data_IF_357477195763
#
_entry.id   IF_357477195763
#
_cell.length_a   1.000
_cell.length_b   1.000
_cell.length_c   1.000
_cell.angle_alpha   90.00
_cell.angle_beta   90.00
_cell.angle_gamma   90.00
#
_symmetry.space_group_name_H-M   'P 1'
#
loop_
_entity.id
_entity.type
_entity.pdbx_description
1 polymer ?
#
# COMPACT_ATOMS: atom_id res chain seq x y z
N UNK A 1 -22.88 -8.80 -5.66
CA UNK A 1 -21.76 -9.06 -6.70
C UNK A 1 -21.04 -7.77 -6.08
N UNK A 2 -20.30 -7.85 -6.02
CA UNK A 2 -19.24 -6.71 -5.44
C UNK A 2 -18.40 -6.33 -6.49
N UNK A 3 -18.82 -5.26 -6.85
CA UNK A 3 -18.36 -4.25 -7.51
C UNK A 3 -17.43 -3.58 -6.71
N UNK A 4 -16.06 -3.86 -6.48
CA UNK A 4 -15.47 -3.29 -5.85
C UNK A 4 -13.77 -3.48 -6.61
N UNK A 5 -13.76 -2.87 -7.71
CA UNK A 5 -12.18 -3.14 -8.29
C UNK A 5 -11.66 -1.47 -7.72
N UNK A 6 -11.18 -1.38 -6.52
CA UNK A 6 -10.08 -0.27 -5.92
C UNK A 6 -8.73 -0.38 -6.89
N UNK A 7 -9.38 -0.92 -8.04
CA UNK A 7 -7.66 -1.10 -8.40
C UNK A 7 -6.70 0.01 -9.47
N UNK A 8 -7.72 1.11 -9.64
CA UNK A 8 -7.50 1.79 -10.99
C UNK A 8 -7.10 3.23 -9.60
N UNK A 9 -7.53 3.68 -8.62
CA UNK A 9 -7.47 5.10 -7.79
C UNK A 9 -8.92 5.86 -7.86
N UNK A 10 -9.77 4.91 -8.29
CA UNK A 10 -11.48 5.90 -8.48
C UNK A 10 -12.27 4.62 -8.91
N UNK A 11 -13.57 4.77 -8.11
CA UNK A 11 -14.97 4.09 -7.99
C UNK A 11 -15.17 3.52 -9.66
N UNK A 12 -15.59 2.23 -9.73
CA UNK A 12 -16.30 2.05 -11.24
C UNK A 12 -17.76 2.73 -11.39
N UNK A 13 -18.50 3.66 -10.83
CA UNK A 13 -19.09 4.09 -10.72
C UNK A 13 -18.78 5.21 -11.23
N UNK A 14 -17.95 6.09 -11.50
CA UNK A 14 -17.14 7.47 -12.17
C UNK A 14 -16.98 7.01 -13.36
N UNK A 15 -16.17 5.82 -13.57
CA UNK A 15 -16.21 5.38 -14.87
C UNK A 15 -17.08 5.56 -15.74
N UNK A 16 -18.42 4.54 -15.64
CA UNK A 16 -19.52 4.58 -15.45
C UNK A 16 -20.58 5.50 -16.18
N UNK A 17 -20.31 6.70 -15.31
CA UNK A 17 -20.84 7.96 -15.17
C UNK A 17 -19.90 8.43 -16.18
N UNK A 18 -18.66 8.71 -16.63
CA UNK A 18 -18.05 9.23 -17.65
C UNK A 18 -18.16 8.81 -18.91
N UNK A 19 -18.64 7.58 -19.05
CA UNK A 19 -18.77 7.00 -20.40
C UNK A 19 -19.96 7.61 -20.63
N UNK A 20 -21.19 7.53 -19.90
CA UNK A 20 -22.59 8.28 -20.06
C UNK A 20 -22.43 9.68 -20.72
N UNK A 21 -21.75 10.31 -20.11
CA UNK A 21 -21.79 11.90 -20.47
C UNK A 21 -20.70 11.92 -21.56
N UNK A 22 -19.94 10.91 -22.32
CA UNK A 22 -19.46 10.73 -23.10
C UNK A 22 -20.45 10.67 -24.39
N UNK A 23 -21.08 9.79 -23.68
CA UNK A 23 -22.32 9.25 -25.16
C UNK A 23 -23.19 10.04 -25.40
N UNK A 24 -23.41 10.38 -24.35
CA UNK A 24 -24.54 11.71 -24.41
C UNK A 24 -24.31 13.03 -24.56
N UNK A 25 -22.72 13.31 -25.01
CA UNK A 25 -22.21 14.54 -25.56
C UNK A 25 -22.29 14.02 -26.88
N UNK A 26 -21.89 12.99 -27.86
CA UNK A 26 -21.87 12.27 -28.74
C UNK A 26 -23.59 12.37 -29.44
N UNK A 27 -24.32 12.11 -28.61
CA UNK A 27 -25.73 11.57 -29.64
C UNK A 27 -26.65 13.34 -28.92
N UNK A 28 -26.24 14.03 -28.27
CA UNK A 28 -26.53 15.49 -28.07
C UNK A 28 -25.84 16.61 -28.95
N UNK A 29 -25.44 16.78 -29.72
CA UNK A 29 -24.18 17.35 -30.30
C UNK A 29 -24.88 18.98 -30.24
N UNK A 30 -26.13 19.50 -30.15
CA UNK A 30 -26.54 21.27 -30.23
C UNK A 30 -26.84 21.54 -28.97
N UNK A 31 -26.86 22.47 -28.38
CA UNK A 31 -27.51 22.98 -27.27
C UNK A 31 -26.56 22.93 -26.25
N UNK A 32 -27.16 23.84 -25.02
CA UNK A 32 -26.34 24.24 -24.01
C UNK A 32 -26.40 22.67 -23.17
N UNK A 33 -27.14 22.05 -23.32
CA UNK A 33 -27.05 20.23 -22.65
C UNK A 33 -25.76 19.72 -23.43
N UNK A 34 -25.57 19.75 -24.39
CA UNK A 34 -24.48 19.47 -25.21
C UNK A 34 -22.60 19.71 -24.26
N UNK A 35 -22.80 21.41 -24.34
CA UNK A 35 -21.81 21.55 -23.55
C UNK A 35 -21.36 21.04 -21.87
N UNK A 36 -22.54 21.32 -21.19
CA UNK A 36 -23.17 21.23 -19.59
C UNK A 36 -22.67 19.13 -19.77
N UNK A 37 -22.92 18.61 -20.17
CA UNK A 37 -22.46 16.53 -20.30
C UNK A 37 -21.38 17.01 -20.69
N UNK A 38 -20.57 17.71 -22.03
CA UNK A 38 -19.19 17.74 -22.38
C UNK A 38 -18.22 18.15 -21.19
N UNK A 39 -18.61 19.00 -20.47
CA UNK A 39 -17.66 19.72 -19.62
C UNK A 39 -17.95 18.70 -18.39
N UNK A 40 -18.52 18.16 -18.12
CA UNK A 40 -18.92 16.79 -16.66
C UNK A 40 -18.24 15.70 -16.90
N UNK A 41 -17.77 15.54 -18.44
CA UNK A 41 -17.16 14.50 -19.30
C UNK A 41 -15.76 14.73 -19.01
N UNK A 42 -15.19 16.12 -19.26
CA UNK A 42 -14.15 16.34 -19.58
C UNK A 42 -13.76 16.40 -17.84
N UNK A 43 -14.11 16.70 -16.91
CA UNK A 43 -13.47 17.37 -15.30
C UNK A 43 -13.88 15.43 -14.82
N UNK A 44 -14.71 14.93 -15.37
CA UNK A 44 -14.55 13.41 -14.79
C UNK A 44 -13.13 12.90 -15.31
N UNK A 45 -12.84 12.81 -16.81
CA UNK A 45 -11.94 12.25 -17.15
C UNK A 45 -10.51 12.65 -16.95
N UNK A 46 -10.10 14.02 -16.68
CA UNK A 46 -9.49 14.85 -15.84
C UNK A 46 -8.96 14.18 -14.43
N UNK A 47 -9.91 13.72 -13.82
CA UNK A 47 -9.81 13.60 -12.40
C UNK A 47 -9.38 11.67 -12.40
N UNK A 48 -10.05 11.03 -13.05
CA UNK A 48 -9.62 9.80 -13.38
C UNK A 48 -8.49 9.50 -14.06
N UNK A 49 -7.94 10.18 -14.78
CA UNK A 49 -6.68 10.35 -15.59
C UNK A 49 -5.31 10.79 -14.43
N UNK A 50 -5.56 11.75 -13.79
CA UNK A 50 -5.16 12.40 -12.27
C UNK A 50 -4.59 11.09 -11.30
N UNK A 51 -5.76 10.38 -11.05
CA UNK A 51 -5.85 9.28 -9.98
C UNK A 51 -4.82 7.90 -10.29
N UNK A 52 -5.37 7.74 -11.83
CA UNK A 52 -4.66 6.80 -12.50
C UNK A 52 -3.05 6.99 -12.74
N UNK A 53 -2.99 8.37 -12.98
CA UNK A 53 -1.07 8.35 -12.99
C UNK A 53 -0.89 8.36 -11.28
N UNK A 54 -1.33 9.19 -10.00
CA UNK A 54 -1.23 9.05 -8.89
C UNK A 54 -1.07 7.24 -8.66
N UNK A 55 -2.15 6.76 -9.26
CA UNK A 55 -1.38 5.27 -8.97
C UNK A 55 -0.46 4.11 -9.20
N UNK A 56 -0.19 4.71 -10.65
CA UNK A 56 1.09 4.24 -11.59
C UNK A 56 2.18 4.51 -10.81
N UNK A 57 2.23 5.90 -9.87
CA UNK A 57 3.69 6.43 -9.47
C UNK A 57 3.86 5.86 -8.21
N UNK A 58 3.30 5.29 -7.69
CA UNK A 58 3.45 4.77 -6.25
C UNK A 58 3.15 3.04 -6.19
N UNK A 59 3.95 2.65 -6.55
CA UNK A 59 4.22 0.83 -6.92
C UNK A 59 4.25 -0.11 -5.84
N UNK A 60 4.65 0.61 -4.85
CA UNK A 60 4.42 0.06 -3.64
C UNK A 60 3.17 0.13 -3.10
N UNK A 61 2.17 1.11 -3.57
CA UNK A 61 0.66 1.19 -2.80
C UNK A 61 0.11 -0.28 -3.73
N UNK A 62 0.28 -0.50 -4.60
CA UNK A 62 -0.27 -1.79 -5.36
C UNK A 62 -0.06 -2.90 -4.94
N UNK A 63 1.13 -3.41 -4.90
CA UNK A 63 2.10 -4.77 -3.72
C UNK A 63 1.07 -4.63 -2.35
N UNK A 64 1.25 -3.46 -1.65
CA UNK A 64 0.77 -2.93 -0.22
C UNK A 64 -0.66 -3.99 -0.91
N UNK A 65 -1.67 -3.10 -1.49
CA UNK A 65 -3.19 -3.30 -1.72
C UNK A 65 -3.13 -4.70 -2.31
N UNK A 66 -2.61 -5.44 -2.70
CA UNK A 66 -2.55 -6.97 -3.18
C UNK A 66 -2.50 -7.83 -2.09
N UNK A 67 -1.39 -7.73 -1.13
CA UNK A 67 -1.06 -8.08 -0.17
C UNK A 67 -2.10 -7.63 1.57
N UNK A 68 -2.26 -6.98 1.59
CA UNK A 68 -3.90 -6.78 2.13
C UNK A 68 -4.77 -7.46 2.25
N UNK A 69 -4.98 -7.36 0.60
CA UNK A 69 -6.08 -8.61 0.64
C UNK A 69 -6.16 -9.77 0.23
N UNK A 70 -5.18 -10.51 0.18
CA UNK A 70 -4.63 -11.83 0.49
C UNK A 70 -4.58 -11.83 2.06
N UNK A 71 -3.84 -11.18 2.57
CA UNK A 71 -3.84 -11.33 3.87
C UNK A 71 -4.87 -11.52 4.65
N UNK A 72 -6.45 -10.21 4.65
CA UNK A 72 -8.12 -10.42 5.14
C UNK A 72 -8.46 -11.55 4.44
N UNK A 73 -8.21 -12.19 3.43
CA UNK A 73 -8.63 -13.71 3.09
C UNK A 73 -8.02 -14.60 3.62
N UNK A 74 -6.56 -14.76 3.93
CA UNK A 74 -6.41 -15.33 4.91
C UNK A 74 -6.71 -15.86 6.37
N UNK A 75 -6.57 -14.16 7.00
CA UNK A 75 -7.12 -14.01 8.13
C UNK A 75 -8.43 -14.39 8.97
N UNK A 76 -9.71 -14.33 7.39
CA UNK A 76 -10.78 -14.69 7.41
C UNK A 76 -10.70 -16.32 7.48
N UNK A 77 -9.97 -16.95 6.89
CA UNK A 77 -10.11 -18.45 6.95
C UNK A 77 -9.73 -19.21 7.78
N UNK A 78 -8.41 -18.45 8.91
CA UNK A 78 -7.72 -18.61 9.88
C UNK A 78 -8.33 -18.24 11.03
N UNK A 79 -9.52 -17.91 11.23
CA UNK A 79 -10.08 -17.05 12.20
C UNK A 79 -11.75 -17.93 12.53
N UNK A 80 -11.85 -18.44 11.28
CA UNK A 80 -13.28 -19.44 10.89
C UNK A 80 -12.92 -20.81 11.44
N UNK A 81 -11.50 -20.90 10.95
CA UNK A 81 -11.02 -22.43 11.53
C UNK A 81 -10.88 -22.23 13.28
N UNK A 82 -9.86 -21.38 13.64
CA UNK A 82 -9.96 -21.36 14.95
C UNK A 82 -10.81 -21.47 15.76
N UNK A 83 -12.10 -20.73 15.12
CA UNK A 83 -13.43 -20.40 15.95
C UNK A 83 -14.12 -22.28 15.79
N UNK A 84 -13.79 -22.83 14.95
CA UNK A 84 -14.42 -24.19 14.93
C UNK A 84 -13.77 -25.24 15.84
N UNK A 85 -12.06 -24.97 15.76
CA UNK A 85 -11.49 -25.66 16.37
C UNK A 85 -11.24 -25.38 17.95
N UNK A 86 -11.87 -24.17 18.49
CA UNK A 86 -12.13 -23.49 19.77
C UNK A 86 -10.36 -23.27 20.46
N UNK A 87 -9.87 -22.86 19.31
CA UNK A 87 -7.92 -22.42 19.36
C UNK A 87 -8.20 -20.69 19.30
N UNK A 88 -6.56 -20.26 19.37
CA UNK A 88 -6.46 -19.11 19.53
C UNK A 88 -5.83 -18.82 18.21
N UNK A 89 -5.86 -18.02 17.32
CA UNK A 89 -5.79 -17.38 15.64
C UNK A 89 -4.12 -17.78 15.94
N UNK A 90 -3.61 -19.05 14.87
CA UNK A 90 -2.24 -18.71 14.95
C UNK A 90 -1.47 -17.37 13.52
N UNK A 91 -0.87 -16.34 14.65
CA UNK A 91 -0.29 -15.68 13.30
C UNK A 91 0.71 -16.12 12.16
N UNK A 92 1.83 -16.40 12.81
CA UNK A 92 2.85 -17.01 11.81
C UNK A 92 2.71 -17.31 10.43
N UNK A 93 1.77 -18.72 10.46
CA UNK A 93 1.46 -18.95 9.22
C UNK A 93 0.90 -18.74 8.19
N UNK A 94 -0.22 -17.80 8.67
CA UNK A 94 -0.56 -16.36 7.72
C UNK A 94 0.38 -15.94 7.22
N UNK A 95 1.81 -15.59 7.81
CA UNK A 95 3.13 -14.72 7.12
C UNK A 95 3.37 -15.74 6.23
N UNK A 96 3.76 -17.00 6.22
CA UNK A 96 4.33 -17.64 5.12
C UNK A 96 3.70 -18.07 4.16
N UNK A 97 2.20 -18.15 4.25
CA UNK A 97 1.21 -18.25 3.45
C UNK A 97 0.56 -17.36 2.81
N UNK A 98 1.07 -15.93 3.13
CA UNK A 98 0.95 -14.69 2.26
C UNK A 98 2.37 -14.69 1.75
N UNK A 99 3.11 -14.64 2.36
CA UNK A 99 4.31 -14.76 0.96
C UNK A 99 4.74 -16.11 0.43
N UNK A 100 3.72 -17.04 0.34
CA UNK A 100 3.95 -17.72 -0.86
C UNK A 100 2.91 -17.17 -1.69
N UNK A 101 2.11 -16.55 -1.37
CA UNK A 101 0.84 -15.97 -2.51
C UNK A 101 1.50 -15.00 -3.25
N UNK A 102 2.52 -13.92 -2.45
CA UNK A 102 3.34 -12.31 -2.89
C UNK A 102 4.57 -12.45 -3.35
N UNK A 103 5.73 -13.36 -2.95
CA UNK A 103 6.37 -13.73 -3.94
C UNK A 103 6.56 -14.28 -4.82
N UNK A 104 7.73 -14.63 -5.58
CA UNK A 104 8.44 -15.74 -6.50
C UNK A 104 8.67 -16.96 -5.98
N UNK A 105 8.35 -17.67 -5.92
CA UNK A 105 8.99 -19.26 -5.24
C UNK A 105 9.55 -19.36 -4.66
N UNK A 106 11.44 -18.41 -5.51
CA UNK A 106 12.71 -18.67 -5.05
C UNK A 106 12.71 -17.74 -3.83
N UNK A 107 12.14 -16.72 -3.96
CA UNK A 107 11.69 -15.78 -2.72
C UNK A 107 10.89 -16.11 -1.65
N UNK A 108 10.19 -16.91 -1.84
CA UNK A 108 9.29 -17.78 -0.70
C UNK A 108 9.71 -18.50 -0.07
N UNK A 109 11.03 -19.28 -0.30
CA UNK A 109 11.51 -20.45 0.08
C UNK A 109 13.01 -19.63 0.72
N UNK A 110 13.53 -18.52 0.28
CA UNK A 110 14.31 -17.85 1.18
C UNK A 110 13.80 -16.73 1.88
N UNK A 111 12.54 -16.89 2.24
CA UNK A 111 11.73 -15.73 2.94
C UNK A 111 11.70 -16.48 4.10
N UNK A 112 11.15 -17.57 3.79
CA UNK A 112 10.53 -18.59 5.50
C UNK A 112 11.28 -19.48 6.04
N UNK A 113 12.37 -19.28 5.49
CA UNK A 113 13.98 -20.01 5.98
C UNK A 113 14.58 -18.63 6.68
N UNK A 114 14.10 -17.60 6.40
CA UNK A 114 14.75 -16.33 7.19
C UNK A 114 14.46 -15.97 8.83
N UNK A 115 14.94 -15.46 9.48
CA UNK A 115 14.61 -14.57 10.75
C UNK A 115 13.60 -13.24 10.63
N UNK A 116 13.41 -13.14 9.33
CA UNK A 116 12.58 -11.90 9.05
C UNK A 116 11.07 -12.08 9.99
N UNK A 117 10.72 -12.92 10.18
CA UNK A 117 9.51 -13.45 10.78
C UNK A 117 9.56 -13.38 12.19
N UNK A 118 10.52 -13.30 12.78
CA UNK A 118 11.02 -12.74 13.88
C UNK A 118 10.77 -11.87 14.57
N UNK A 119 10.60 -11.45 15.76
CA UNK A 119 10.28 -9.64 16.02
C UNK A 119 12.15 -8.85 15.51
N UNK A 120 13.15 -9.12 16.18
CA UNK A 120 14.69 -9.06 15.71
C UNK A 120 14.86 -9.25 14.60
N UNK A 121 14.61 -9.98 13.65
CA UNK A 121 14.61 -9.95 12.47
C UNK A 121 14.37 -9.15 11.72
N UNK A 122 12.65 -8.78 11.18
CA UNK A 122 12.11 -7.44 11.40
C UNK A 122 12.49 -6.21 11.87
N UNK A 123 12.99 -5.70 12.73
CA UNK A 123 13.44 -5.13 13.45
C UNK A 123 14.52 -4.24 12.84
N UNK A 124 15.77 -5.27 12.44
CA UNK A 124 16.87 -5.33 11.73
C UNK A 124 16.81 -4.64 10.37
N UNK A 125 15.60 -5.67 9.89
CA UNK A 125 15.45 -5.00 8.38
C UNK A 125 15.15 -3.81 8.00
N UNK A 126 14.11 -3.10 8.90
CA UNK A 126 13.69 -1.70 8.73
C UNK A 126 14.62 -0.91 9.39
N UNK A 127 15.59 -1.39 9.88
CA UNK A 127 16.82 -0.12 10.14
C UNK A 127 17.76 -0.10 9.24
N UNK A 128 17.89 -1.28 8.65
CA UNK A 128 18.91 -1.29 7.47
C UNK A 128 18.44 -0.76 6.24
N UNK A 129 16.60 -0.30 6.07
CA UNK A 129 16.48 0.39 5.23
C UNK A 129 16.82 1.66 5.48
N UNK A 130 16.37 2.26 6.98
CA UNK A 130 16.50 3.71 7.43
C UNK A 130 17.86 4.40 7.16
N UNK A 131 18.78 3.42 7.50
CA UNK A 131 20.65 3.57 7.32
C UNK A 131 21.02 3.35 6.38
N UNK A 132 20.06 2.78 5.28
CA UNK A 132 21.27 2.74 3.84
C UNK A 132 20.52 3.75 2.75
N UNK A 133 18.86 4.37 3.41
CA UNK A 133 18.34 5.53 2.15
C UNK A 133 17.63 6.63 3.36
N UNK A 134 18.57 6.97 4.10
CA UNK A 134 18.11 7.99 5.21
C UNK A 134 17.19 9.47 4.33
N UNK A 135 18.07 9.56 3.39
CA UNK A 135 17.48 10.43 2.23
C UNK A 135 15.94 10.76 1.93
N UNK A 136 15.46 9.45 2.10
CA UNK A 136 13.90 8.94 1.80
C UNK A 136 12.96 9.69 3.09
N UNK A 137 13.42 9.45 4.21
CA UNK A 137 12.49 9.97 5.23
C UNK A 137 13.13 10.91 5.60
N UNK A 138 14.01 11.97 4.78
CA UNK A 138 14.24 13.24 5.84
C UNK A 138 14.25 14.24 4.33
N UNK A 139 13.56 13.38 3.01
CA UNK A 139 13.44 14.57 1.78
C UNK A 139 12.51 15.97 1.97
N UNK A 140 11.53 15.47 3.00
CA UNK A 140 10.76 16.55 3.10
C UNK A 140 10.96 17.67 4.69
N UNK A 141 12.18 17.05 4.95
CA UNK A 141 12.57 17.58 6.48
C UNK A 141 13.61 18.74 6.65
N UNK A 142 13.29 20.10 7.24
CA UNK A 142 14.42 20.88 7.19
C UNK A 142 16.09 20.26 7.58
N UNK A 143 16.60 20.31 6.91
CA UNK A 143 18.43 20.26 7.46
C UNK A 143 18.62 19.99 8.98
N UNK A 144 18.12 20.74 9.57
CA UNK A 144 18.09 20.91 11.20
C UNK A 144 17.29 20.04 12.02
N UNK A 145 16.57 19.25 11.55
CA UNK A 145 15.77 18.26 11.76
C UNK A 145 15.84 17.03 11.79
N UNK A 146 16.62 16.71 10.17
CA UNK A 146 16.94 15.32 10.10
C UNK A 146 17.55 14.27 10.96
N UNK A 147 18.36 14.50 11.62
CA UNK A 147 19.09 13.52 12.85
C UNK A 147 17.56 13.14 13.88
N UNK A 148 16.79 13.95 14.47
CA UNK A 148 15.62 14.43 15.04
C UNK A 148 14.30 13.53 14.29
N UNK A 149 14.54 13.66 13.20
CA UNK A 149 13.34 12.64 12.76
C UNK A 149 13.71 11.16 11.99
N UNK A 150 15.18 10.88 12.20
CA UNK A 150 15.34 9.82 12.15
C UNK A 150 15.69 8.83 13.06
N UNK A 151 16.24 9.27 14.19
CA UNK A 151 15.73 8.82 15.42
C UNK A 151 14.60 8.54 15.83
N UNK A 152 13.33 9.89 15.24
CA UNK A 152 11.77 9.51 15.86
C UNK A 152 11.40 7.72 14.97
N UNK A 153 11.98 7.68 14.00
CA UNK A 153 11.76 6.60 13.06
C UNK A 153 12.29 5.23 13.54
N UNK A 154 13.39 5.45 14.54
CA UNK A 154 14.02 4.02 14.42
C UNK A 154 13.25 3.87 16.25
N UNK A 155 12.90 4.86 16.85
CA UNK A 155 11.84 4.39 18.08
C UNK A 155 10.71 3.89 17.67
N UNK A 156 10.05 4.65 16.64
CA UNK A 156 8.63 3.73 15.71
C UNK A 156 8.74 2.16 15.53
N UNK A 157 10.05 1.67 14.77
CA UNK A 157 10.69 1.05 14.54
C UNK A 157 10.68 -0.04 16.06
N UNK A 158 11.32 0.45 16.57
CA UNK A 158 11.51 -0.25 18.14
C UNK A 158 9.87 -0.72 18.72
N UNK A 159 9.21 0.17 18.61
CA UNK A 159 7.66 0.00 19.45
C UNK A 159 6.75 -0.80 18.46
N UNK A 160 7.05 -0.90 17.00
CA UNK A 160 6.25 -1.59 16.33
C UNK A 160 5.88 -2.98 16.64
N UNK A 161 4.75 -3.40 16.20
CA UNK A 161 4.75 -4.86 16.51
C UNK A 161 4.06 -5.48 15.40
N UNK A 162 3.98 -4.89 14.22
CA UNK A 162 3.32 -5.27 12.59
C UNK A 162 4.32 -6.58 12.33
N UNK A 163 3.45 -7.12 11.93
CA UNK A 163 4.48 -8.70 11.12
C UNK A 163 4.08 -9.23 9.79
N UNK A 164 2.55 -8.61 9.50
CA UNK A 164 2.00 -9.02 7.46
C UNK A 164 2.98 -8.03 6.69
N UNK A 165 3.12 -6.49 7.35
CA UNK A 165 3.98 -5.53 6.43
C UNK A 165 5.37 -5.92 5.99
N UNK A 166 6.12 -6.58 6.81
CA UNK A 166 7.55 -7.00 6.27
C UNK A 166 7.54 -7.92 4.81
N UNK A 167 6.66 -8.94 4.88
CA UNK A 167 6.20 -9.87 3.89
C UNK A 167 5.97 -8.55 3.07
N UNK A 168 5.19 -8.08 2.76
CA UNK A 168 4.99 -6.52 1.74
C UNK A 168 6.02 -6.09 1.52
N UNK A 169 7.21 -5.57 2.59
CA UNK A 169 7.82 -4.75 1.89
C UNK A 169 9.10 -5.47 1.38
N UNK A 170 9.43 -6.60 1.35
CA UNK A 170 10.33 -8.07 1.04
C UNK A 170 9.54 -7.70 -0.57
N UNK A 171 8.08 -8.06 -0.45
CA UNK A 171 7.68 -8.05 -1.89
C UNK A 171 8.21 -6.81 -2.50
N UNK A 172 7.97 -6.07 -1.80
CA UNK A 172 8.48 -4.39 -2.91
C UNK A 172 9.49 -4.66 -3.07
N UNK A 173 10.62 -4.62 -2.04
CA UNK A 173 11.98 -4.69 -2.32
C UNK A 173 12.35 -5.62 -3.68
N UNK A 174 12.11 -6.87 -3.55
CA UNK A 174 12.32 -7.59 -4.62
C UNK A 174 11.65 -7.54 -6.16
N UNK A 175 10.36 -6.69 -6.15
CA UNK A 175 9.97 -6.01 -7.39
C UNK A 175 10.16 -5.30 -7.84
N UNK A 176 10.45 -3.75 -6.88
CA UNK A 176 10.92 -2.23 -7.39
C UNK A 176 12.06 -2.04 -6.47
N UNK A 177 12.73 -2.77 -6.32
CA UNK A 177 13.85 -2.04 -5.69
C UNK A 177 13.81 -1.59 -3.92
N UNK A 178 14.60 -1.64 -3.44
CA UNK A 178 15.00 -1.28 -1.87
C UNK A 178 14.59 0.27 -1.34
N UNK A 179 14.83 1.27 -2.43
CA UNK A 179 14.20 2.67 -2.42
C UNK A 179 12.42 2.84 -2.49
N UNK A 180 12.04 1.51 -3.25
CA UNK A 180 10.17 1.50 -3.02
C UNK A 180 10.13 0.86 -1.60
N UNK A 181 10.83 0.15 -1.13
CA UNK A 181 10.20 -0.80 0.02
C UNK A 181 10.87 0.33 1.22
N UNK A 182 11.65 1.13 1.30
CA UNK A 182 11.62 2.41 2.05
C UNK A 182 10.49 3.24 2.03
N UNK A 183 10.22 4.00 0.71
CA UNK A 183 9.00 4.63 0.81
C UNK A 183 7.74 4.14 1.39
N UNK A 184 7.76 2.66 0.92
CA UNK A 184 6.77 1.94 2.01
C UNK A 184 6.98 2.08 3.34
N UNK A 185 8.03 1.89 3.85
CA UNK A 185 8.35 1.84 5.56
C UNK A 185 7.98 3.53 6.25
N UNK A 186 8.55 4.69 5.23
CA UNK A 186 7.90 5.97 5.87
C UNK A 186 6.47 5.89 5.33
N UNK A 187 5.78 5.80 4.23
CA UNK A 187 4.63 5.52 4.06
C UNK A 187 3.69 4.84 5.99
N UNK A 188 4.35 3.33 5.90
CA UNK A 188 3.89 3.30 7.32
C UNK A 188 4.27 3.69 8.67
N UNK A 189 5.58 4.29 8.22
CA UNK A 189 6.20 5.32 9.85
C UNK A 189 5.42 6.06 9.82
N UNK A 190 4.87 7.17 8.82
CA UNK A 190 4.15 8.30 8.75
C UNK A 190 2.32 8.66 8.94
N UNK A 191 1.88 7.13 8.94
CA UNK A 191 0.84 7.11 8.80
C UNK A 191 0.78 6.81 10.80
N UNK A 192 1.59 6.62 11.66
CA UNK A 192 2.14 6.84 12.69
C UNK A 192 2.57 8.03 13.71
N UNK A 193 3.32 8.84 13.00
CA UNK A 193 3.94 10.06 13.16
C UNK A 193 3.05 11.00 12.68
N UNK A 194 1.92 10.98 12.12
CA UNK A 194 0.53 12.33 12.06
C UNK A 194 -0.25 12.40 13.59
N UNK A 195 0.30 11.49 14.53
CA UNK A 195 -0.08 12.21 15.59
C UNK A 195 1.21 12.73 16.60
N UNK A 196 1.81 13.60 16.04
CA UNK A 196 3.25 14.18 16.94
C UNK A 196 3.62 15.44 15.76
N UNK A 197 2.94 15.70 14.94
CA UNK A 197 3.08 17.02 13.92
C UNK A 197 4.22 17.44 13.25
N UNK A 198 5.32 16.29 13.19
CA UNK A 198 6.69 16.63 12.58
C UNK A 198 6.25 16.68 11.14
N UNK A 199 5.51 16.30 10.36
CA UNK A 199 5.11 16.49 8.55
C UNK A 199 3.77 17.06 8.94
N UNK A 200 3.89 18.39 8.48
CA UNK A 200 2.86 19.17 8.12
C UNK A 200 3.80 19.90 6.60
#
# INVERSE_FOLDING_TARGET
MNLAPWHLGFHWQLAIFSLACGIASYYYPEGWIHWLVYVLFVITAVYMLTKFRLYKQNLWRRKHAQGTQIFAKLAREELAAAKKEQRDVNIPPLYVRLATNLLAPEHSTEFCNSDLLTESGRKEYYQRLVDAYPIVFTSKVKPEYHERALASIREDIEASQYGHDIVIAVAIEKAYGPVEATRYLLAMASGLTTRNGLFS
#
